data_IF_817232372322
#
_entry.id   IF_817232372322
#
_cell.length_a   1.000
_cell.length_b   1.000
_cell.length_c   1.000
_cell.angle_alpha   90.00
_cell.angle_beta   90.00
_cell.angle_gamma   90.00
#
_symmetry.space_group_name_H-M   'P 1'
#
loop_
_entity.id
_entity.type
_entity.pdbx_description
1 polymer ?
#
# COMPACT_ATOMS: atom_id res chain seq x y z
N UNK A 1 29.69 -43.98 -53.01
CA UNK A 1 30.39 -43.46 -51.92
C UNK A 1 29.30 -42.66 -51.41
N UNK A 2 28.08 -42.34 -50.61
CA UNK A 2 27.20 -41.83 -49.82
C UNK A 2 27.66 -41.33 -48.82
N UNK A 3 28.00 -40.08 -48.68
CA UNK A 3 27.72 -39.44 -46.88
C UNK A 3 26.18 -39.18 -46.86
N UNK A 4 26.42 -40.07 -45.48
CA UNK A 4 25.24 -39.61 -44.58
C UNK A 4 25.51 -38.84 -43.67
N UNK A 5 25.01 -37.09 -43.63
CA UNK A 5 25.09 -36.31 -42.27
C UNK A 5 23.77 -36.84 -41.25
N UNK A 6 24.53 -36.72 -40.44
CA UNK A 6 24.02 -37.07 -39.04
C UNK A 6 23.25 -35.96 -38.43
N UNK A 7 22.01 -35.39 -38.68
CA UNK A 7 21.51 -34.23 -37.62
C UNK A 7 21.74 -34.66 -36.26
N UNK A 8 22.19 -34.01 -35.22
CA UNK A 8 22.12 -33.71 -33.77
C UNK A 8 21.06 -33.11 -33.93
N UNK A 9 20.23 -33.44 -33.08
CA UNK A 9 18.88 -32.69 -32.37
C UNK A 9 19.67 -31.38 -30.75
N UNK A 10 19.84 -30.62 -31.19
CA UNK A 10 19.95 -29.45 -30.15
C UNK A 10 18.57 -29.50 -29.40
N UNK A 11 18.83 -30.01 -28.10
CA UNK A 11 18.04 -29.99 -27.00
C UNK A 11 18.26 -28.83 -26.28
N UNK A 12 17.29 -27.72 -26.82
CA UNK A 12 17.15 -26.48 -26.06
C UNK A 12 16.37 -26.85 -24.52
N UNK A 13 17.57 -27.02 -23.55
CA UNK A 13 16.94 -26.95 -22.29
C UNK A 13 16.39 -25.39 -21.40
N UNK A 14 14.94 -25.43 -21.91
CA UNK A 14 14.44 -23.85 -20.93
C UNK A 14 14.23 -23.83 -19.51
N UNK A 15 15.93 -23.08 -19.14
CA UNK A 15 16.09 -23.29 -17.73
C UNK A 15 15.26 -21.75 -17.60
N UNK A 16 14.26 -22.49 -16.67
CA UNK A 16 13.20 -21.83 -15.64
C UNK A 16 14.01 -21.19 -14.84
N UNK A 17 14.03 -19.97 -14.69
CA UNK A 17 14.41 -19.20 -13.60
C UNK A 17 13.74 -19.23 -12.55
N UNK A 18 13.39 -20.10 -11.52
CA UNK A 18 12.70 -20.39 -10.46
C UNK A 18 13.54 -18.85 -9.46
N UNK A 19 12.91 -17.87 -9.99
CA UNK A 19 13.21 -16.91 -8.83
C UNK A 19 13.25 -17.48 -7.10
N UNK A 20 13.82 -17.79 -6.71
CA UNK A 20 13.84 -18.11 -5.32
C UNK A 20 13.00 -17.03 -4.56
N UNK A 21 12.01 -17.58 -3.48
CA UNK A 21 11.27 -17.15 -3.09
C UNK A 21 12.28 -16.80 -1.72
N UNK A 22 12.12 -15.54 -1.12
CA UNK A 22 12.45 -14.95 0.00
C UNK A 22 12.47 -15.19 0.91
N UNK A 23 10.95 -16.28 1.36
CA UNK A 23 10.89 -16.39 2.38
C UNK A 23 10.43 -15.16 3.48
N UNK A 24 9.95 -13.96 3.02
CA UNK A 24 9.74 -12.78 3.61
C UNK A 24 8.22 -13.16 3.53
N UNK A 25 7.36 -12.85 4.47
CA UNK A 25 5.95 -12.29 4.67
C UNK A 25 6.24 -11.12 5.51
N UNK A 26 5.28 -9.96 5.26
CA UNK A 26 5.08 -9.08 5.97
C UNK A 26 3.65 -8.62 6.10
N UNK A 27 2.90 -8.42 7.55
CA UNK A 27 1.59 -8.28 7.42
C UNK A 27 1.51 -6.96 7.70
N UNK A 28 0.06 -7.00 7.35
CA UNK A 28 -0.27 -5.89 7.68
C UNK A 28 -1.95 -6.03 8.50
N UNK A 29 -2.63 -4.95 9.24
CA UNK A 29 -4.26 -5.27 9.97
C UNK A 29 -4.44 -3.43 10.58
N UNK A 30 -6.16 -4.11 10.54
CA UNK A 30 -6.57 -3.19 11.37
C UNK A 30 -7.53 -3.94 13.19
N UNK A 31 -6.16 -5.01 13.21
CA UNK A 31 -6.43 -5.75 14.43
C UNK A 31 -6.15 -4.85 15.31
N UNK A 32 -4.62 -4.20 15.62
CA UNK A 32 -4.05 -3.91 16.99
C UNK A 32 -3.11 -4.75 17.09
N UNK A 33 -2.78 -4.22 18.55
CA UNK A 33 -1.69 -5.18 18.97
C UNK A 33 -2.27 -5.83 20.95
N UNK A 34 -3.92 -5.72 21.08
CA UNK A 34 -4.00 -5.56 22.52
C UNK A 34 -4.36 -6.81 22.69
N UNK A 35 -4.60 -8.03 21.64
CA UNK A 35 -4.99 -9.41 21.78
C UNK A 35 -4.25 -10.04 21.07
N UNK A 36 -4.44 -11.19 20.63
CA UNK A 36 -3.77 -12.65 20.12
C UNK A 36 -4.04 -12.59 18.42
N UNK A 37 -4.76 -12.10 17.76
CA UNK A 37 -4.77 -12.06 16.51
C UNK A 37 -4.10 -11.84 15.41
N UNK A 38 -2.84 -11.08 15.80
CA UNK A 38 -1.53 -10.51 14.55
C UNK A 38 -1.07 -12.11 14.97
N UNK A 39 -0.57 -12.66 16.30
CA UNK A 39 0.29 -13.55 17.27
C UNK A 39 -0.47 -14.84 16.53
N UNK A 40 -1.79 -15.02 16.15
CA UNK A 40 -2.05 -16.01 15.77
C UNK A 40 -2.21 -16.35 14.06
N UNK A 41 -2.03 -15.48 13.32
CA UNK A 41 -1.78 -15.21 11.93
C UNK A 41 -0.44 -15.83 11.61
N UNK A 42 0.48 -14.89 12.54
CA UNK A 42 1.91 -15.28 12.65
C UNK A 42 2.61 -16.75 12.85
N UNK A 43 1.54 -17.69 13.96
CA UNK A 43 1.68 -18.80 14.54
C UNK A 43 1.41 -19.86 13.01
N UNK A 44 0.38 -19.15 12.78
CA UNK A 44 0.04 -20.11 10.74
C UNK A 44 1.15 -20.04 10.43
N UNK A 45 1.70 -19.17 9.77
CA UNK A 45 2.92 -19.01 9.25
C UNK A 45 3.83 -19.78 9.53
N UNK A 46 4.33 -19.48 10.92
CA UNK A 46 5.08 -20.57 11.11
C UNK A 46 5.00 -21.77 11.92
N UNK A 47 3.78 -22.56 11.24
CA UNK A 47 3.07 -23.89 11.12
C UNK A 47 3.56 -24.10 9.91
N UNK A 48 3.50 -23.72 8.98
CA UNK A 48 3.52 -23.58 7.90
C UNK A 48 5.37 -23.98 7.04
N UNK A 49 6.36 -23.08 7.78
CA UNK A 49 7.88 -22.97 7.67
C UNK A 49 8.54 -22.03 9.24
N UNK A 50 9.11 -23.04 9.74
CA UNK A 50 10.03 -21.94 10.59
C UNK A 50 11.11 -21.66 9.96
N UNK A 51 11.14 -21.76 8.61
CA UNK A 51 12.62 -20.71 7.97
C UNK A 51 11.84 -19.65 7.73
N UNK A 52 10.42 -19.33 7.69
CA UNK A 52 9.86 -17.87 7.32
C UNK A 52 10.40 -16.42 7.86
N UNK A 53 10.57 -15.73 7.23
CA UNK A 53 11.27 -14.52 8.26
C UNK A 53 9.54 -13.42 8.16
N UNK A 54 9.28 -13.44 9.19
CA UNK A 54 7.86 -12.47 9.32
C UNK A 54 8.31 -11.09 9.75
N UNK A 55 7.36 -10.22 9.56
CA UNK A 55 7.47 -8.64 9.54
C UNK A 55 6.47 -8.01 10.11
N UNK A 56 6.03 -6.76 10.36
CA UNK A 56 4.80 -6.13 10.25
C UNK A 56 5.23 -4.89 9.65
N UNK A 57 4.41 -4.64 8.86
CA UNK A 57 4.06 -3.29 7.89
C UNK A 57 3.38 -2.44 9.74
N UNK A 58 2.10 -2.31 9.87
CA UNK A 58 1.57 -1.99 10.73
C UNK A 58 0.02 -2.45 11.26
N UNK A 59 -0.43 -2.61 12.31
CA UNK A 59 -1.53 -3.79 12.98
C UNK A 59 -2.30 -2.20 13.49
N UNK A 60 -1.92 -1.05 13.20
CA UNK A 60 -2.71 -0.19 13.96
C UNK A 60 -3.30 0.97 13.03
N UNK A 61 -3.92 0.35 11.75
CA UNK A 61 -4.44 1.10 10.59
C UNK A 61 -6.35 1.01 11.76
N UNK A 62 -6.80 2.37 11.55
CA UNK A 62 -7.98 2.60 12.30
C UNK A 62 -9.08 1.25 11.30
N UNK A 63 -9.93 1.02 12.22
CA UNK A 63 -11.03 -0.33 12.06
C UNK A 63 -12.20 0.43 10.83
N UNK A 64 -11.58 -0.60 9.86
CA UNK A 64 -12.25 -0.83 8.74
C UNK A 64 -11.94 0.60 7.59
N UNK A 65 -10.84 0.43 7.97
CA UNK A 65 -10.50 1.67 7.23
C UNK A 65 -8.97 0.87 6.14
N UNK A 66 -10.09 0.60 4.69
CA UNK A 66 -9.62 0.03 3.79
C UNK A 66 -8.14 1.23 2.50
N UNK A 67 -9.00 2.80 3.05
CA UNK A 67 -8.21 3.44 2.60
C UNK A 67 -7.03 3.52 2.94
N UNK A 68 -6.43 3.66 4.39
CA UNK A 68 -5.44 3.63 5.17
C UNK A 68 -4.38 2.40 4.91
N UNK A 69 -5.17 1.36 4.42
CA UNK A 69 -4.25 0.10 3.99
C UNK A 69 -3.79 0.02 2.79
N UNK A 70 -4.45 0.51 1.85
CA UNK A 70 -4.32 0.48 0.66
C UNK A 70 -2.89 1.65 0.56
N UNK A 71 -3.14 2.88 1.23
CA UNK A 71 -1.94 4.01 1.80
C UNK A 71 -0.81 3.00 2.10
N UNK A 72 -0.87 2.31 3.36
CA UNK A 72 0.45 1.95 3.52
C UNK A 72 1.45 0.80 2.60
N UNK A 73 0.67 0.02 2.04
CA UNK A 73 0.97 -0.47 1.13
C UNK A 73 1.66 0.32 0.09
N UNK A 74 1.30 0.75 -0.76
CA UNK A 74 1.89 1.89 -1.49
C UNK A 74 2.99 2.79 -0.91
N UNK A 75 3.19 3.40 0.01
CA UNK A 75 4.10 3.97 0.93
C UNK A 75 5.36 2.87 0.87
N UNK A 76 4.80 1.29 1.20
CA UNK A 76 5.73 0.30 1.46
C UNK A 76 6.46 -0.57 0.96
N UNK A 77 5.37 -0.89 -0.06
CA UNK A 77 6.08 -1.92 -0.86
C UNK A 77 6.96 -1.45 -1.80
N UNK A 78 7.14 -0.85 -2.24
CA UNK A 78 8.42 -0.66 -3.60
C UNK A 78 9.83 -1.13 -2.65
N UNK A 79 9.61 -0.40 -1.19
CA UNK A 79 11.26 -0.69 -0.84
C UNK A 79 11.55 -2.18 -0.32
N UNK A 80 10.30 -2.93 -0.34
CA UNK A 80 10.67 -4.75 -0.38
C UNK A 80 11.32 -5.42 -1.60
N UNK A 81 12.11 -6.57 -1.57
CA UNK A 81 12.36 -6.90 -2.38
C UNK A 81 11.29 -7.82 -3.60
N UNK A 82 11.90 -8.12 -4.99
CA UNK A 82 11.17 -9.00 -5.35
C UNK A 82 10.77 -10.54 -5.02
N UNK A 83 9.42 -11.30 -4.94
CA UNK A 83 9.53 -12.39 -4.01
C UNK A 83 8.48 -12.12 -2.42
N UNK A 84 8.94 -10.78 -2.05
CA UNK A 84 8.15 -11.00 -0.50
C UNK A 84 6.70 -10.71 -1.04
N UNK A 85 6.00 -11.13 -0.04
CA UNK A 85 4.78 -11.72 -0.03
C UNK A 85 4.07 -10.76 1.40
N UNK A 86 3.06 -9.88 1.16
CA UNK A 86 2.38 -9.19 1.96
C UNK A 86 0.89 -9.59 2.30
N UNK A 87 0.64 -9.90 3.69
CA UNK A 87 -0.58 -10.26 4.17
C UNK A 87 -1.08 -8.45 4.90
N UNK A 88 -2.23 -8.26 4.04
CA UNK A 88 -2.74 -7.44 4.15
C UNK A 88 -4.23 -7.64 4.26
N UNK A 89 -4.96 -7.39 5.91
CA UNK A 89 -5.89 -7.72 5.69
C UNK A 89 -6.96 -6.47 7.25
N UNK A 90 -7.45 -5.69 6.12
CA UNK A 90 -9.17 -5.29 6.65
C UNK A 90 -9.68 -5.45 5.99
N UNK A 91 -10.38 -5.83 6.55
CA UNK A 91 -11.71 -6.62 5.95
C UNK A 91 -13.47 -6.88 6.51
N UNK A 92 -13.63 -5.46 6.35
CA UNK A 92 -15.39 -5.28 7.12
C UNK A 92 -16.19 -6.60 5.94
N UNK A 93 -16.10 -7.22 5.49
CA UNK A 93 -16.47 -8.03 4.13
C UNK A 93 -16.36 -9.39 4.65
N UNK A 94 -15.11 -9.70 5.71
CA UNK A 94 -15.19 -11.10 5.44
C UNK A 94 -16.18 -12.25 5.88
N UNK A 95 -16.43 -13.62 5.02
CA UNK A 95 -17.58 -13.96 5.41
C UNK A 95 -18.37 -13.82 3.72
N UNK A 96 -18.31 -12.77 3.54
CA UNK A 96 -19.52 -12.39 2.24
C UNK A 96 -18.33 -13.02 1.10
N UNK A 97 -19.37 -12.78 -0.08
CA UNK A 97 -19.05 -12.91 -1.30
C UNK A 97 -17.70 -12.23 -2.39
N UNK A 98 -17.15 -11.01 -1.21
CA UNK A 98 -16.00 -10.81 -2.05
C UNK A 98 -14.55 -11.43 -2.00
N UNK A 99 -14.40 -11.46 -2.92
CA UNK A 99 -13.57 -12.07 -3.30
C UNK A 99 -11.73 -12.07 -2.56
N UNK A 100 -11.26 -13.46 -2.28
CA UNK A 100 -10.29 -13.57 -1.89
C UNK A 100 -8.65 -13.76 -2.70
N UNK A 101 -8.01 -12.60 -2.87
CA UNK A 101 -7.08 -12.55 -4.00
C UNK A 101 -5.26 -12.86 -3.50
N UNK A 102 -4.39 -13.21 -4.58
CA UNK A 102 -3.48 -12.93 -4.35
C UNK A 102 -2.89 -11.89 -5.62
N UNK A 103 -2.49 -10.70 -5.45
CA UNK A 103 -1.73 -9.99 -6.37
C UNK A 103 -0.46 -10.22 -6.98
N UNK A 104 0.15 -10.19 -7.45
CA UNK A 104 1.54 -10.10 -8.23
C UNK A 104 1.67 -8.82 -9.13
N UNK A 105 2.48 -7.89 -8.41
CA UNK A 105 3.18 -6.64 -8.75
C UNK A 105 3.99 -7.02 -9.77
N UNK A 106 4.01 -5.89 -11.27
CA UNK A 106 5.22 -5.87 -12.28
C UNK A 106 6.63 -5.85 -11.42
N UNK A 107 6.94 -5.38 -10.31
CA UNK A 107 7.56 -5.10 -9.50
C UNK A 107 7.95 -6.42 -9.17
N UNK A 108 7.02 -7.42 -8.73
CA UNK A 108 7.62 -8.87 -8.21
C UNK A 108 7.46 -9.36 -6.93
N UNK A 109 6.40 -8.55 -6.14
CA UNK A 109 6.29 -8.62 -4.78
C UNK A 109 4.52 -9.18 -5.18
N UNK A 110 4.49 -9.76 -4.03
CA UNK A 110 2.96 -10.77 -4.02
C UNK A 110 1.68 -9.78 -2.65
N UNK A 111 0.47 -9.26 -2.95
CA UNK A 111 -0.42 -9.17 -1.89
C UNK A 111 -1.41 -9.78 -1.78
N UNK A 112 -1.56 -10.49 -0.12
CA UNK A 112 -2.69 -11.94 -0.05
C UNK A 112 -3.30 -10.43 0.72
N UNK A 113 -4.91 -10.77 0.27
CA UNK A 113 -5.67 -9.14 0.60
C UNK A 113 -6.99 -9.91 0.13
N UNK A 114 -8.52 -9.26 0.90
CA UNK A 114 -9.58 -9.18 0.18
C UNK A 114 -9.69 -8.26 -1.27
N UNK A 115 -10.18 -8.55 -2.17
CA UNK A 115 -10.48 -7.60 -2.95
C UNK A 115 -11.78 -6.45 -2.69
N UNK A 116 -11.40 -5.84 -2.05
CA UNK A 116 -12.46 -5.17 -1.29
C UNK A 116 -11.80 -3.43 -1.54
N UNK A 117 -10.65 -3.06 -2.87
CA UNK A 117 -10.33 -1.36 -2.64
C UNK A 117 -8.41 -1.47 -1.95
N UNK A 118 -8.41 -2.41 -1.16
CA UNK A 118 -7.25 -2.50 -0.36
C UNK A 118 -5.86 -2.19 -1.57
N UNK A 119 -6.28 -2.61 -2.67
CA UNK A 119 -5.45 -3.03 -3.91
C UNK A 119 -5.26 -1.69 -4.41
N UNK A 120 -5.96 -0.72 -4.75
CA UNK A 120 -6.31 0.43 -5.31
C UNK A 120 -5.17 1.12 -5.70
N UNK A 121 -4.19 1.84 -4.57
CA UNK A 121 -3.05 2.49 -4.74
C UNK A 121 -2.02 1.59 -5.44
N UNK A 122 -1.67 0.24 -4.91
CA UNK A 122 -0.49 -0.40 -5.24
C UNK A 122 -0.85 -1.09 -7.00
N UNK A 123 -2.03 -1.18 -7.38
CA UNK A 123 -2.10 -1.48 -8.82
C UNK A 123 -1.95 -0.73 -9.81
N UNK A 124 -1.82 0.74 -9.52
CA UNK A 124 -1.86 2.15 -10.01
C UNK A 124 -0.44 2.15 -9.99
N UNK A 125 0.47 1.95 -8.76
CA UNK A 125 1.57 2.53 -8.60
C UNK A 125 2.79 1.63 -9.25
N UNK A 126 2.86 0.31 -8.70
CA UNK A 126 3.32 -0.99 -9.23
C UNK A 126 2.82 -1.48 -10.53
N UNK A 127 1.76 -1.31 -10.40
CA UNK A 127 1.08 -1.82 -11.69
C UNK A 127 0.77 -3.75 -11.45
N UNK A 128 -0.36 -4.35 -11.59
CA UNK A 128 -0.63 -5.30 -12.10
C UNK A 128 -0.14 -6.17 -13.30
N UNK A 129 0.73 -7.47 -12.65
CA UNK A 129 1.57 -8.43 -13.30
C UNK A 129 0.20 -9.90 -13.24
N UNK A 130 -0.27 -10.11 -12.49
CA UNK A 130 -1.35 -11.30 -12.20
C UNK A 130 -2.26 -10.87 -11.17
N UNK A 131 -3.36 -11.24 -11.03
CA UNK A 131 -4.20 -11.39 -10.26
C UNK A 131 -4.60 -13.23 -9.80
N UNK A 132 -4.74 -13.44 -8.74
CA UNK A 132 -5.14 -14.55 -8.71
C UNK A 132 -6.28 -14.80 -7.11
N UNK A 133 -7.58 -15.75 -8.05
CA UNK A 133 -8.72 -15.62 -6.48
C UNK A 133 -7.82 -17.18 -5.95
N UNK A 134 -8.06 -16.69 -4.05
CA UNK A 134 -7.61 -18.01 -3.52
C UNK A 134 -8.08 -18.85 -3.78
N UNK A 135 -8.26 -20.22 -4.02
CA UNK A 135 -8.93 -21.56 -3.77
C UNK A 135 -9.17 -21.56 -2.33
N UNK A 136 -9.50 -21.47 -1.37
CA UNK A 136 -10.06 -21.52 -0.71
C UNK A 136 -10.44 -22.95 -0.03
N UNK A 137 -10.99 -23.86 -1.22
CA UNK A 137 -10.85 -24.99 -0.17
C UNK A 137 -9.48 -25.67 -0.14
N UNK A 138 -8.82 -25.02 -1.27
CA UNK A 138 -7.21 -25.64 -1.16
C UNK A 138 -6.17 -25.08 -0.36
N UNK A 139 -6.59 -24.07 0.04
CA UNK A 139 -5.55 -23.01 0.89
C UNK A 139 -6.59 -22.29 2.05
N UNK A 140 -7.35 -22.44 2.59
CA UNK A 140 -8.02 -22.70 3.84
C UNK A 140 -6.93 -23.45 4.93
N UNK A 141 -6.52 -22.58 5.82
CA UNK A 141 -6.25 -23.98 7.17
C UNK A 141 -6.65 -24.95 7.20
N UNK A 142 -6.92 -26.31 7.77
CA UNK A 142 -7.17 -27.56 8.12
C UNK A 142 -7.79 -27.06 9.18
N UNK A 143 -9.16 -27.87 9.68
CA UNK A 143 -10.33 -27.71 10.59
C UNK A 143 -10.55 -26.22 10.85
N UNK A 144 -10.77 -25.42 10.00
CA UNK A 144 -11.12 -24.30 10.04
C UNK A 144 -12.76 -23.78 9.45
N UNK A 145 -13.29 -24.99 9.08
CA UNK A 145 -14.48 -24.63 8.20
C UNK A 145 -15.75 -24.50 8.26
N UNK A 146 -15.82 -24.38 10.48
CA UNK A 146 -16.83 -23.87 11.18
C UNK A 146 -17.14 -22.78 11.53
N UNK A 147 -15.90 -22.03 10.82
CA UNK A 147 -15.68 -20.42 11.30
C UNK A 147 -15.34 -19.65 9.96
N UNK A 148 -16.67 -18.15 9.79
CA UNK A 148 -15.90 -17.76 8.70
C UNK A 148 -15.49 -16.14 9.35
N UNK A 149 -15.12 -16.13 10.46
CA UNK A 149 -14.70 -14.55 10.92
C UNK A 149 -13.52 -13.98 10.89
N UNK A 150 -12.63 -15.42 10.39
CA UNK A 150 -10.87 -15.06 10.85
C UNK A 150 -10.59 -15.71 9.52
N UNK A 151 -10.61 -14.93 8.52
CA UNK A 151 -9.76 -15.42 7.04
C UNK A 151 -8.46 -14.50 6.90
N UNK A 152 -8.07 -14.14 8.06
CA UNK A 152 -6.66 -13.30 8.39
C UNK A 152 -5.98 -14.57 8.44
N UNK A 153 -6.16 -14.96 9.63
CA UNK A 153 -5.63 -16.27 10.02
C UNK A 153 -5.68 -17.51 9.03
N UNK A 154 -7.19 -18.34 8.76
CA UNK A 154 -7.43 -19.44 8.16
C UNK A 154 -6.90 -18.97 6.56
N UNK A 155 -6.99 -17.74 6.27
CA UNK A 155 -6.54 -18.02 4.03
C UNK A 155 -5.42 -16.87 3.58
N UNK A 156 -5.50 -15.83 4.52
CA UNK A 156 -4.51 -14.85 4.28
C UNK A 156 -3.06 -15.46 4.81
N UNK A 157 -3.14 -15.46 5.96
CA UNK A 157 -1.88 -15.70 6.66
C UNK A 157 -1.35 -17.62 5.96
N UNK A 158 -2.14 -18.09 5.94
CA UNK A 158 -1.66 -19.31 5.56
C UNK A 158 -1.28 -19.44 4.21
N UNK A 159 -2.40 -18.97 3.37
CA UNK A 159 -1.77 -18.87 1.94
C UNK A 159 -0.35 -18.06 1.32
N UNK A 160 -0.56 -16.93 2.05
CA UNK A 160 0.54 -16.00 2.08
C UNK A 160 2.17 -16.80 2.68
N UNK A 161 1.63 -17.64 3.73
CA UNK A 161 3.10 -18.31 4.03
C UNK A 161 3.61 -19.45 3.29
N UNK A 162 2.60 -20.06 2.91
CA UNK A 162 2.56 -20.87 2.06
C UNK A 162 3.22 -20.91 0.52
N UNK A 163 2.68 -19.61 0.09
CA UNK A 163 3.20 -19.27 -0.90
C UNK A 163 5.15 -18.26 -1.07
N UNK A 164 5.09 -18.34 0.07
CA UNK A 164 6.45 -17.28 0.60
C UNK A 164 7.56 -18.53 0.74
N UNK A 165 6.97 -20.01 1.82
CA UNK A 165 7.45 -20.94 1.62
C UNK A 165 8.15 -21.51 0.67
N UNK A 166 7.46 -21.25 -0.50
CA UNK A 166 7.34 -22.55 -1.86
C UNK A 166 6.62 -23.10 -1.73
N UNK A 167 6.27 -23.51 -0.70
CA UNK A 167 5.02 -24.88 -0.42
C UNK A 167 4.07 -24.88 -1.33
N UNK A 168 3.57 -23.98 -1.82
CA UNK A 168 2.83 -23.64 -3.50
C UNK A 168 3.21 -22.79 -4.22
N UNK A 169 3.27 -22.70 -5.81
CA UNK A 169 3.39 -22.19 -6.74
C UNK A 169 2.31 -20.97 -7.12
N UNK A 170 2.66 -19.88 -7.49
CA UNK A 170 1.69 -18.69 -7.55
C UNK A 170 0.16 -19.54 -8.23
N UNK A 171 0.67 -20.46 -9.60
CA UNK A 171 -0.42 -20.76 -10.16
C UNK A 171 -1.31 -21.82 -8.93
N UNK A 172 -1.09 -22.18 -8.43
CA UNK A 172 -1.40 -23.14 -7.60
C UNK A 172 -2.64 -22.31 -6.01
N UNK A 173 -2.25 -21.09 -6.10
CA UNK A 173 -3.02 -20.41 -5.72
C UNK A 173 -4.77 -20.46 -5.67
N UNK A 174 -4.93 -20.37 -6.93
CA UNK A 174 -6.27 -20.92 -7.66
C UNK A 174 -6.81 -19.95 -8.65
N UNK A 175 -7.50 -19.81 -9.41
CA UNK A 175 -8.10 -19.40 -10.80
C UNK A 175 -7.32 -18.02 -11.28
N UNK A 176 -6.45 -17.83 -12.06
CA UNK A 176 -6.29 -16.50 -12.85
C UNK A 176 -7.96 -15.54 -13.32
N UNK A 177 -7.39 -14.67 -12.43
CA UNK A 177 -8.79 -13.33 -12.70
C UNK A 177 -8.03 -12.71 -14.18
N UNK A 178 -9.05 -11.67 -14.75
CA UNK A 178 -8.47 -10.54 -15.20
C UNK A 178 -7.40 -9.56 -14.76
N UNK A 179 -6.45 -9.08 -14.98
CA UNK A 179 -5.97 -7.81 -13.91
C UNK A 179 -6.30 -6.52 -13.99
N UNK A 180 -7.82 -7.13 -13.00
CA UNK A 180 -8.38 -5.85 -12.43
C UNK A 180 -8.56 -6.43 -11.14
N UNK A 181 -8.10 -4.89 -10.08
CA UNK A 181 -9.14 -5.12 -8.84
C UNK A 181 -10.15 -4.41 -8.81
N UNK A 182 -10.89 -4.95 -7.41
CA UNK A 182 -11.93 -3.36 -6.89
C UNK A 182 -11.10 -2.39 -6.47
N UNK A 183 -11.55 -1.10 -7.47
CA UNK A 183 -11.10 0.11 -7.17
C UNK A 183 -12.34 1.22 -5.44
N UNK A 184 -11.08 1.31 -4.70
CA UNK A 184 -11.87 2.95 -4.31
C UNK A 184 -12.13 3.87 -5.15
N UNK A 185 -12.64 5.05 -5.47
CA UNK A 185 -12.88 5.97 -5.33
C UNK A 185 -12.23 7.07 -4.82
N UNK A 186 -10.81 7.72 -5.81
CA UNK A 186 -10.43 8.93 -5.02
C UNK A 186 -10.06 10.43 -6.48
N UNK A 187 -9.90 11.16 -6.07
CA UNK A 187 -9.51 12.16 -7.14
C UNK A 187 -8.41 12.57 -6.89
N UNK A 188 -7.91 12.64 -8.07
CA UNK A 188 -6.06 12.81 -8.25
C UNK A 188 -5.80 14.12 -8.39
N UNK A 189 -4.88 14.07 -7.96
CA UNK A 189 -4.06 15.75 -7.91
C UNK A 189 -4.67 16.40 -9.45
N UNK A 190 -4.46 17.24 -9.99
CA UNK A 190 -4.43 18.39 -10.76
C UNK A 190 -4.24 19.59 -11.08
N UNK A 191 -3.40 19.97 -11.75
CA UNK A 191 -3.52 21.85 -12.36
C UNK A 191 -4.37 22.24 -12.63
N UNK A 192 -5.23 23.33 -12.31
CA UNK A 192 -5.99 24.14 -13.18
C UNK A 192 -5.84 26.04 -12.76
N UNK A 193 -5.17 26.04 -13.87
CA UNK A 193 -4.51 27.34 -14.11
C UNK A 193 -3.31 27.35 -13.05
N UNK A 194 -3.32 28.40 -11.48
CA UNK A 194 -2.12 28.40 -10.93
C UNK A 194 -2.66 27.59 -9.91
N UNK A 195 -3.21 26.72 -9.44
CA UNK A 195 -4.00 26.58 -8.24
C UNK A 195 -3.46 25.03 -8.58
N UNK A 196 -3.16 24.02 -7.73
CA UNK A 196 -2.89 22.66 -7.22
C UNK A 196 -4.22 22.64 -6.18
N UNK A 197 -4.73 21.23 -7.07
CA UNK A 197 -6.02 20.74 -5.91
C UNK A 197 -5.61 19.24 -5.72
N UNK A 198 -5.80 18.76 -4.94
CA UNK A 198 -5.88 17.37 -4.58
C UNK A 198 -6.51 17.05 -3.42
N UNK A 199 -6.19 15.58 -2.26
CA UNK A 199 -6.61 15.77 -0.96
C UNK A 199 -5.57 15.33 0.15
N UNK A 200 -6.07 15.05 1.17
CA UNK A 200 -5.59 14.74 2.24
C UNK A 200 -5.45 13.27 2.15
N UNK A 201 -4.53 12.80 1.75
CA UNK A 201 -4.31 11.48 1.42
C UNK A 201 -3.98 10.30 2.69
N UNK A 202 -3.41 11.16 3.71
CA UNK A 202 -2.83 10.57 4.85
C UNK A 202 -2.33 11.28 5.78
N UNK A 203 -2.28 11.25 7.13
CA UNK A 203 -1.64 11.51 8.42
C UNK A 203 -0.55 10.94 8.22
N UNK A 204 0.58 11.92 8.77
CA UNK A 204 2.18 10.80 9.64
C UNK A 204 1.87 11.19 10.95
N UNK A 205 1.12 9.93 11.02
CA UNK A 205 0.11 9.97 12.51
C UNK A 205 1.05 10.70 13.68
N UNK A 206 2.34 9.90 14.03
CA UNK A 206 3.49 10.03 14.99
C UNK A 206 3.54 11.49 14.88
N UNK A 207 3.33 12.06 14.07
CA UNK A 207 3.63 13.86 13.85
C UNK A 207 2.88 14.76 13.87
N UNK A 208 1.78 14.40 13.09
CA UNK A 208 0.13 15.31 12.55
C UNK A 208 1.09 15.91 11.67
N UNK A 209 1.92 15.75 10.61
CA UNK A 209 2.02 16.21 9.72
C UNK A 209 0.87 15.67 8.20
N UNK A 210 0.36 16.81 7.91
CA UNK A 210 -0.73 16.46 6.20
C UNK A 210 0.19 16.08 5.28
N UNK A 211 -0.54 14.87 4.90
CA UNK A 211 0.01 14.15 3.27
C UNK A 211 -0.60 14.37 2.15
N UNK A 212 -0.49 14.83 0.98
CA UNK A 212 -1.23 15.40 -0.04
C UNK A 212 -1.02 14.00 -1.13
N UNK A 213 -2.02 14.14 -2.04
CA UNK A 213 -1.78 13.62 -3.21
C UNK A 213 -1.22 14.38 -4.17
N UNK A 214 -0.79 15.57 -4.27
CA UNK A 214 0.23 15.94 -5.09
C UNK A 214 1.45 16.16 -5.23
N UNK A 215 1.65 14.83 -6.02
CA UNK A 215 3.08 14.57 -6.48
C UNK A 215 4.58 15.51 -6.89
N UNK A 216 6.02 15.89 -6.03
CA UNK A 216 6.41 16.52 -6.57
C UNK A 216 6.81 17.28 -8.49
N UNK A 217 6.77 16.31 -9.19
CA UNK A 217 6.38 16.53 -10.64
C UNK A 217 5.32 17.70 -10.86
N UNK A 218 3.79 17.25 -9.76
CA UNK A 218 2.88 18.62 -10.47
C UNK A 218 2.98 19.88 -9.71
N UNK A 219 3.72 19.77 -8.43
CA UNK A 219 3.97 20.78 -7.56
C UNK A 219 5.45 22.05 -8.17
N UNK A 220 6.46 20.61 -8.95
CA UNK A 220 7.14 21.56 -9.39
C UNK A 220 6.76 22.44 -10.60
N UNK A 221 5.73 22.69 -11.05
CA UNK A 221 4.94 23.20 -12.02
C UNK A 221 4.53 24.81 -11.74
N UNK A 222 3.97 24.99 -10.51
CA UNK A 222 4.04 26.22 -10.03
C UNK A 222 5.60 27.10 -9.36
N UNK A 223 6.65 26.40 -9.99
CA UNK A 223 7.78 27.03 -10.39
C UNK A 223 8.48 27.75 -9.02
N UNK A 224 8.26 27.10 -7.71
CA UNK A 224 8.47 27.78 -6.41
C UNK A 224 9.99 26.98 -6.02
N UNK A 225 10.92 27.85 -5.58
CA UNK A 225 12.01 27.84 -4.74
C UNK A 225 11.67 27.86 -3.28
N UNK A 226 12.87 27.15 -2.44
CA UNK A 226 13.05 27.02 -1.12
C UNK A 226 12.66 28.57 -0.27
N UNK A 227 11.77 28.60 0.26
CA UNK A 227 11.65 29.93 0.99
C UNK A 227 10.42 30.99 0.34
N UNK A 228 9.95 30.63 -0.90
CA UNK A 228 8.55 30.97 -1.49
C UNK A 228 7.69 30.72 -0.84
N UNK A 229 6.61 31.66 -0.59
CA UNK A 229 5.26 31.54 0.16
C UNK A 229 4.28 30.81 -0.52
N UNK A 230 3.84 29.87 -0.07
CA UNK A 230 2.71 28.76 -0.80
C UNK A 230 1.48 29.46 0.27
N UNK A 231 0.14 30.01 -1.15
CA UNK A 231 -1.40 30.23 0.44
C UNK A 231 -1.91 28.72 -0.08
N UNK A 232 -2.12 27.97 1.09
CA UNK A 232 -2.10 26.68 1.60
C UNK A 232 -4.10 26.72 1.90
N UNK A 233 -4.96 26.30 1.32
CA UNK A 233 -6.57 26.16 1.71
C UNK A 233 -6.66 24.58 1.68
N UNK A 234 -7.58 24.19 3.34
CA UNK A 234 -7.97 22.70 3.22
C UNK A 234 -9.31 22.81 3.50
N UNK A 235 -10.22 21.85 2.99
CA UNK A 235 -11.65 21.76 3.34
C UNK A 235 -11.69 19.95 3.86
N UNK A 236 -12.53 20.22 4.47
CA UNK A 236 -13.49 18.87 4.88
C UNK A 236 -15.22 19.07 4.24
N UNK A 237 -14.88 18.20 3.07
CA UNK A 237 -16.37 18.34 2.21
C UNK A 237 -16.37 19.89 1.72
N UNK A 238 -17.33 20.74 2.04
CA UNK A 238 -17.15 22.42 1.95
C UNK A 238 -17.00 23.20 2.06
N UNK A 239 -16.89 22.78 4.01
CA UNK A 239 -15.93 23.61 4.50
C UNK A 239 -14.31 23.66 4.69
N UNK A 240 -14.51 25.27 4.49
CA UNK A 240 -13.30 25.52 4.34
C UNK A 240 -12.29 25.47 5.85
N UNK A 241 -11.37 24.63 6.88
CA UNK A 241 -10.76 24.21 8.08
C UNK A 241 -9.39 25.33 8.09
N UNK A 242 -8.90 25.79 7.01
CA UNK A 242 -7.35 25.97 6.99
C UNK A 242 -7.53 26.82 5.75
N UNK A 243 -6.63 27.93 6.19
CA UNK A 243 -6.32 28.66 4.80
C UNK A 243 -5.04 29.64 5.60
N UNK A 244 -4.19 29.95 4.91
CA UNK A 244 -2.86 30.29 5.49
C UNK A 244 -1.69 30.17 4.54
N UNK A 245 -0.89 31.49 4.42
CA UNK A 245 0.57 31.47 4.09
C UNK A 245 1.74 30.34 4.41
N UNK A 246 2.47 30.14 4.08
CA UNK A 246 3.73 29.04 4.87
C UNK A 246 4.69 28.84 3.48
N UNK A 247 5.67 29.19 3.82
CA UNK A 247 7.10 28.67 3.19
C UNK A 247 7.48 27.59 2.90
N UNK A 248 7.49 27.53 1.23
CA UNK A 248 8.15 26.31 1.01
C UNK A 248 9.58 25.79 1.43
N UNK A 249 10.11 24.47 2.07
CA UNK A 249 11.00 24.75 2.98
C UNK A 249 11.66 23.17 2.58
N UNK A 250 13.13 22.75 2.54
CA UNK A 250 13.64 21.73 2.34
C UNK A 250 13.79 21.06 3.53
N UNK A 251 13.71 21.32 4.50
CA UNK A 251 13.65 21.02 6.33
C UNK A 251 12.62 21.51 7.22
N UNK A 252 11.84 21.17 7.94
CA UNK A 252 11.60 21.22 9.17
C UNK A 252 12.48 22.65 9.79
N UNK A 253 13.52 22.58 10.25
CA UNK A 253 14.34 23.82 10.69
C UNK A 253 14.44 25.09 9.96
N UNK A 254 13.82 25.29 9.16
CA UNK A 254 14.17 26.18 8.07
C UNK A 254 13.38 27.53 8.87
N UNK A 255 11.84 27.04 9.60
CA UNK A 255 11.01 27.61 10.72
C UNK A 255 11.40 28.13 11.80
N UNK A 256 10.98 28.81 12.66
CA UNK A 256 11.01 28.55 13.92
C UNK A 256 9.88 27.83 14.41
N UNK A 257 10.45 27.29 16.04
CA UNK A 257 8.98 26.20 16.40
C UNK A 257 7.52 26.67 16.56
N UNK A 258 6.61 25.53 16.09
CA UNK A 258 5.22 25.90 16.06
C UNK A 258 4.68 26.74 15.00
N UNK A 259 5.70 27.16 13.47
CA UNK A 259 5.41 27.57 12.98
C UNK A 259 5.11 26.69 11.38
N UNK A 260 4.44 26.90 10.71
CA UNK A 260 3.81 26.00 9.96
C UNK A 260 4.81 26.13 8.90
N UNK A 261 5.09 25.09 7.80
CA UNK A 261 6.03 25.17 6.80
C UNK A 261 4.84 24.17 5.37
N UNK A 262 5.41 24.20 4.34
CA UNK A 262 5.60 22.92 3.16
C UNK A 262 6.21 22.38 3.03
N UNK A 263 6.62 21.52 2.53
CA UNK A 263 7.67 20.48 1.93
C UNK A 263 7.34 19.12 1.30
N UNK A 264 8.27 18.66 0.47
CA UNK A 264 8.05 17.73 0.04
C UNK A 264 8.50 16.56 0.89
N UNK A 265 7.59 15.23 1.43
CA UNK A 265 7.66 14.49 2.18
C UNK A 265 8.76 13.35 0.99
N UNK A 266 9.01 12.21 2.49
CA UNK A 266 9.63 10.81 1.63
C UNK A 266 9.50 10.45 0.61
N UNK A 267 8.28 10.23 0.11
CA UNK A 267 7.42 10.13 -1.44
C UNK A 267 7.71 11.12 -2.02
N UNK A 268 8.04 12.09 -2.07
CA UNK A 268 8.50 13.31 -2.93
C UNK A 268 6.60 13.93 -3.06
N UNK A 269 5.80 13.85 -1.81
CA UNK A 269 4.58 14.74 -2.17
C UNK A 269 4.31 15.41 -1.28
N UNK A 270 3.67 16.45 -1.98
CA UNK A 270 3.56 17.95 -1.21
C UNK A 270 2.86 18.03 0.08
N UNK A 271 3.45 18.33 0.99
CA UNK A 271 3.41 17.90 2.99
C UNK A 271 3.21 19.54 3.21
N UNK A 272 2.67 18.97 4.87
CA UNK A 272 2.50 20.39 5.42
C UNK A 272 2.96 19.92 7.15
N UNK A 273 3.36 21.03 7.83
CA UNK A 273 3.72 20.77 9.05
C UNK A 273 3.88 21.97 9.61
N UNK A 274 3.63 21.40 11.13
CA UNK A 274 4.55 22.54 12.24
C UNK A 274 5.59 21.85 12.64
N UNK A 275 6.43 23.01 12.87
CA UNK A 275 8.06 22.72 13.07
C UNK A 275 7.97 22.18 15.06
N UNK A 276 8.09 20.87 14.89
CA UNK A 276 7.91 20.95 16.52
C UNK A 276 6.72 20.80 17.12
N UNK A 277 5.31 20.42 16.34
CA UNK A 277 4.03 20.66 16.36
C UNK A 277 3.38 19.57 15.48
N UNK A 278 2.11 19.28 16.18
CA UNK A 278 1.05 18.62 15.51
C UNK A 278 0.00 20.05 14.65
N UNK A 279 0.13 19.60 13.40
CA UNK A 279 -0.50 20.10 12.56
C UNK A 279 -2.02 19.95 12.45
N UNK A 280 -2.43 18.76 12.43
CA UNK A 280 -3.50 17.77 11.96
C UNK A 280 -4.37 18.23 13.38
N UNK A 281 -4.12 18.17 14.83
CA UNK A 281 -5.02 18.19 15.71
C UNK A 281 -4.83 19.69 16.06
N UNK A 282 -3.82 20.41 15.28
CA UNK A 282 -4.09 21.98 15.63
C UNK A 282 -5.09 22.95 15.06
N UNK A 283 -5.04 22.15 14.16
CA UNK A 283 -6.46 22.51 12.78
C UNK A 283 -7.62 21.76 12.90
N UNK A 284 -6.99 20.59 13.36
CA UNK A 284 -8.26 19.82 13.58
C UNK A 284 -8.97 19.20 12.15
N UNK A 285 -7.58 18.60 11.15
CA UNK A 285 -7.37 17.99 9.95
C UNK A 285 -7.14 16.34 10.05
N UNK A 286 -8.27 16.14 9.44
CA UNK A 286 -8.14 14.16 8.89
C UNK A 286 -7.80 14.21 7.74
N UNK A 287 -7.72 13.19 6.79
CA UNK A 287 -7.43 12.34 5.80
C UNK A 287 -8.61 11.59 5.30
N UNK A 288 -8.38 11.53 3.74
CA UNK A 288 -9.44 10.63 3.24
C UNK A 288 -10.32 11.45 2.11
N UNK A 289 -11.08 11.14 1.45
CA UNK A 289 -11.35 11.58 0.25
C UNK A 289 -12.57 12.29 0.49
N UNK A 290 -13.17 13.24 1.73
CA UNK A 290 -14.12 14.39 1.62
C UNK A 290 -12.81 15.47 2.57
N UNK A 291 -11.34 14.90 2.27
CA UNK A 291 -10.20 16.16 2.63
C UNK A 291 -9.55 16.84 1.48
N UNK A 292 -10.11 18.00 0.73
CA UNK A 292 -9.64 18.35 -0.66
C UNK A 292 -8.36 19.43 0.47
N UNK A 293 -7.35 19.68 -0.91
CA UNK A 293 -6.16 20.75 -0.56
C UNK A 293 -6.54 21.68 -1.81
N UNK A 294 -6.54 23.01 -1.55
CA UNK A 294 -5.99 23.65 -2.64
C UNK A 294 -4.45 24.61 -2.74
N UNK A 295 -3.62 25.15 -3.39
CA UNK A 295 -2.09 25.48 -3.35
C UNK A 295 -1.85 26.17 -4.04
N UNK A 296 -1.67 27.41 -3.89
CA UNK A 296 -1.22 28.38 -5.15
C UNK A 296 -0.10 29.13 -4.33
N UNK A 297 0.94 30.35 -5.26
CA UNK A 297 1.84 30.83 -5.36
C UNK A 297 1.05 31.94 -4.28
N UNK A 298 1.44 32.28 -2.68
CA UNK A 298 1.22 33.39 -2.16
C UNK A 298 1.46 34.88 -2.99
N UNK A 299 0.19 35.89 -3.19
CA UNK A 299 0.66 36.90 -3.67
C UNK A 299 1.90 37.46 -3.55
#
# INVERSE_FOLDING_TARGET
>A
MRKLLSTFPILFLSCSIVLAQNKIVVYQSDFGLKDGAVSAMKGVAMGVSADLKLFDLTHEIPAYNIWEAAYRLEQTVPYWPPGTVFVSVVDPGVGTSRKSVVLKTKTGQFIVTPDNGTLTLIASSQGIAEVRQIDEVLNRRKNSQESYTFHGRDVYSYTGARLAAGVITYEQVGLKLPNEVVQIPYQPAVKEENILKGTVSILDVQYGNIWTNIGGPLFNQLGLKYGDLLHVEIFHNTEKVYSGDMPYCQTFGAVDKGKPLAYLNSLLQLSFALNQGDFAKTYSVASGNDWRVEVHPAP
#
